data_IF_395613740215
#
_entry.id   IF_395613740215
#
_cell.length_a   1.000
_cell.length_b   1.000
_cell.length_c   1.000
_cell.angle_alpha   90.00
_cell.angle_beta   90.00
_cell.angle_gamma   90.00
#
_symmetry.space_group_name_H-M   'P 1'
#
loop_
_entity.id
_entity.type
_entity.pdbx_description
1 polymer ?
#
# COMPACT_ATOMS: atom_id res chain seq x y z
N UNK A 1 -11.56 -15.19 15.98
CA UNK A 1 -10.30 -14.27 16.92
C UNK A 1 -8.79 -14.64 15.46
N UNK A 2 -8.98 -16.28 15.78
CA UNK A 2 -7.64 -16.73 15.46
C UNK A 2 -7.24 -16.22 13.57
N UNK A 3 -8.60 -15.73 13.13
CA UNK A 3 -8.54 -15.32 11.42
C UNK A 3 -8.33 -14.10 11.30
N UNK A 4 -8.47 -13.36 11.80
CA UNK A 4 -8.40 -11.86 12.49
C UNK A 4 -6.93 -11.64 12.51
N UNK A 5 -6.60 -12.20 13.36
CA UNK A 5 -4.72 -12.29 13.79
C UNK A 5 -4.24 -12.00 12.71
N UNK A 6 -4.18 -13.55 12.16
CA UNK A 6 -3.61 -13.87 10.85
C UNK A 6 -3.96 -13.50 9.66
N UNK A 7 -5.03 -12.87 9.30
CA UNK A 7 -5.00 -11.95 7.83
C UNK A 7 -4.50 -10.56 8.47
N UNK A 8 -4.37 -10.32 9.66
CA UNK A 8 -3.87 -9.01 10.17
C UNK A 8 -1.64 -9.02 9.81
N UNK A 9 -1.12 -10.21 10.62
CA UNK A 9 -0.19 -10.50 10.11
C UNK A 9 0.23 -10.54 8.95
N UNK A 10 0.01 -11.73 7.92
CA UNK A 10 -0.07 -11.55 6.64
C UNK A 10 -0.48 -10.11 5.40
N UNK A 11 -1.38 -9.39 5.82
CA UNK A 11 -1.01 -7.68 5.99
C UNK A 11 0.37 -6.72 5.85
N UNK A 12 0.45 -6.90 6.85
CA UNK A 12 1.57 -6.53 7.55
C UNK A 12 2.81 -7.29 7.01
N UNK A 13 3.20 -8.27 7.13
CA UNK A 13 4.24 -8.56 6.48
C UNK A 13 4.52 -8.04 4.87
N UNK A 14 3.03 -8.57 3.77
CA UNK A 14 2.89 -7.74 2.88
C UNK A 14 3.22 -6.51 2.48
N UNK A 15 2.29 -5.49 3.39
CA UNK A 15 2.61 -4.64 3.67
C UNK A 15 4.42 -3.66 3.51
N UNK A 16 5.17 -4.67 4.23
CA UNK A 16 6.46 -4.38 4.11
C UNK A 16 7.14 -4.94 3.09
N UNK A 17 7.08 -5.88 2.45
CA UNK A 17 7.40 -6.45 1.42
C UNK A 17 7.12 -5.73 0.24
N UNK A 18 5.78 -4.65 -0.03
CA UNK A 18 5.75 -4.20 -0.90
C UNK A 18 6.33 -2.35 -1.20
N UNK A 19 6.41 -2.38 0.50
CA UNK A 19 6.84 -1.06 0.57
C UNK A 19 8.77 -1.32 0.50
N UNK A 20 9.20 -2.43 0.67
CA UNK A 20 10.75 -2.74 0.30
C UNK A 20 11.31 -2.87 -0.79
N UNK A 21 10.17 -3.24 -1.91
CA UNK A 21 9.93 -3.29 -3.44
C UNK A 21 9.63 -1.68 -4.09
N UNK A 22 8.99 -1.34 -3.42
CA UNK A 22 8.39 0.24 -3.54
C UNK A 22 9.59 1.12 -3.71
N UNK A 23 10.00 1.00 -2.52
CA UNK A 23 11.71 1.75 -2.33
C UNK A 23 12.88 2.40 -3.66
N UNK A 24 12.49 0.83 -4.39
CA UNK A 24 13.25 1.36 -5.77
C UNK A 24 13.09 1.82 -6.97
N UNK A 25 11.82 2.99 -6.45
CA UNK A 25 11.41 4.07 -7.22
C UNK A 25 12.49 5.25 -7.27
N UNK A 26 13.50 5.17 -5.70
CA UNK A 26 14.50 6.01 -5.44
C UNK A 26 15.54 5.87 -6.82
N UNK A 27 15.88 4.87 -7.57
CA UNK A 27 16.75 4.88 -8.57
C UNK A 27 16.55 5.12 -10.28
N UNK A 28 15.19 5.49 -9.85
CA UNK A 28 14.42 5.10 -11.68
C UNK A 28 13.59 6.38 -11.35
N UNK A 29 14.33 7.19 -11.72
CA UNK A 29 14.10 9.61 -11.95
C UNK A 29 12.80 9.01 -13.16
N UNK A 30 13.22 8.41 -13.75
CA UNK A 30 12.18 8.62 -15.56
C UNK A 30 11.03 7.74 -14.91
N UNK A 31 10.74 7.00 -14.07
CA UNK A 31 9.20 6.79 -13.57
C UNK A 31 8.53 7.74 -12.57
N UNK A 32 9.07 8.98 -12.28
CA UNK A 32 8.91 9.84 -10.93
C UNK A 32 7.44 10.66 -11.50
N UNK A 33 7.71 10.81 -13.24
CA UNK A 33 6.59 11.58 -13.39
C UNK A 33 5.10 10.81 -13.50
N UNK A 34 5.25 10.18 -13.54
CA UNK A 34 3.73 8.81 -13.46
C UNK A 34 3.10 8.39 -12.28
N UNK A 35 4.75 7.79 -11.27
CA UNK A 35 4.22 7.13 -10.09
C UNK A 35 4.50 8.04 -8.85
N UNK A 36 4.76 9.49 -8.95
CA UNK A 36 4.92 9.85 -7.75
C UNK A 36 3.41 11.12 -7.63
N UNK A 37 2.39 10.63 -7.60
CA UNK A 37 1.09 10.97 -7.75
C UNK A 37 0.49 11.86 -6.40
N UNK A 38 1.14 10.59 -5.13
CA UNK A 38 0.66 10.96 -3.70
C UNK A 38 2.19 12.43 -3.38
N UNK A 39 3.03 12.58 -3.91
CA UNK A 39 4.02 13.60 -3.68
C UNK A 39 3.36 14.98 -4.72
N UNK A 40 3.20 14.73 -5.80
CA UNK A 40 2.31 16.25 -6.87
C UNK A 40 1.20 16.43 -6.20
N UNK A 41 0.18 15.47 -5.72
CA UNK A 41 -1.46 15.95 -4.68
C UNK A 41 -0.55 16.61 -3.19
N UNK A 42 -0.13 16.31 -2.26
CA UNK A 42 0.22 16.08 -1.03
C UNK A 42 1.03 17.90 -1.13
N UNK A 43 2.80 17.93 -2.45
CA UNK A 43 3.30 18.72 -2.34
C UNK A 43 2.95 20.15 -2.74
N UNK A 44 1.94 19.65 -3.90
CA UNK A 44 1.25 20.75 -5.15
C UNK A 44 2.74 20.95 -5.54
N UNK A 45 3.78 20.39 -6.30
CA UNK A 45 4.89 20.57 -6.96
C UNK A 45 4.60 19.53 -8.10
N UNK A 46 4.59 20.31 -9.43
CA UNK A 46 4.88 19.14 -10.33
C UNK A 46 5.87 18.63 -10.85
N UNK A 47 6.89 18.43 -10.20
CA UNK A 47 8.19 17.99 -10.46
C UNK A 47 9.06 17.70 -9.49
N UNK A 48 9.01 16.29 -8.89
CA UNK A 48 9.73 15.69 -7.86
C UNK A 48 11.40 16.09 -8.05
N UNK A 49 12.25 17.14 -7.86
CA UNK A 49 13.33 17.20 -7.65
C UNK A 49 13.92 16.31 -6.99
N UNK A 50 13.54 15.43 -6.15
CA UNK A 50 14.49 15.13 -4.92
C UNK A 50 14.30 13.32 -4.50
N UNK A 51 14.63 12.63 -4.65
CA UNK A 51 13.96 11.44 -3.84
C UNK A 51 13.95 11.69 -2.70
N UNK A 52 14.28 12.47 -1.80
CA UNK A 52 13.79 12.74 -0.60
C UNK A 52 12.24 13.12 -0.14
N UNK A 53 11.71 13.66 -1.48
CA UNK A 53 10.36 14.23 -1.11
C UNK A 53 9.62 13.82 -1.97
N UNK A 54 9.87 12.43 -1.88
CA UNK A 54 8.99 10.93 -2.55
C UNK A 54 8.18 10.81 -1.09
N UNK A 55 7.01 10.63 -1.38
CA UNK A 55 5.77 10.49 -0.41
C UNK A 55 6.02 8.60 -0.16
N UNK A 56 5.99 7.89 0.93
CA UNK A 56 6.22 6.80 1.12
C UNK A 56 4.34 5.77 0.40
N UNK A 57 3.62 6.89 0.19
CA UNK A 57 2.41 6.31 -0.36
C UNK A 57 2.71 6.18 -1.59
N UNK A 58 3.70 6.70 -2.15
CA UNK A 58 4.10 6.68 -3.84
C UNK A 58 4.91 5.72 -4.30
N UNK A 59 5.56 4.67 -2.83
CA UNK A 59 6.56 3.71 -3.29
C UNK A 59 5.49 2.43 -3.04
N UNK A 60 4.19 2.43 -2.91
CA UNK A 60 3.02 1.29 -3.04
C UNK A 60 2.16 1.41 -4.04
N UNK A 61 2.33 2.99 -4.57
CA UNK A 61 1.95 3.23 -6.39
C UNK A 61 3.07 2.78 -7.44
N UNK A 62 4.52 2.57 -6.82
CA UNK A 62 5.52 2.24 -7.66
C UNK A 62 5.29 0.63 -7.97
N UNK A 63 5.53 0.32 -6.57
CA UNK A 63 4.66 -1.33 -6.51
C UNK A 63 4.12 -2.03 -7.33
N UNK A 64 2.44 -1.30 -7.20
CA UNK A 64 2.07 -1.78 -7.68
C UNK A 64 1.73 -1.63 -9.41
N UNK A 65 2.72 -0.86 -9.87
CA UNK A 65 3.06 -1.15 -11.50
C UNK A 65 4.43 -1.51 -11.97
N UNK A 66 5.52 -2.00 -10.66
CA UNK A 66 6.08 -2.91 -11.50
C UNK A 66 6.60 -4.05 -10.92
N UNK A 67 6.27 -4.24 -9.13
CA UNK A 67 5.73 -5.65 -8.34
C UNK A 67 4.23 -5.79 -7.79
N UNK A 68 3.97 -5.59 -9.09
CA UNK A 68 1.99 -6.31 -8.84
C UNK A 68 1.71 -7.06 -7.68
N UNK A 69 2.29 -8.55 -7.78
CA UNK A 69 2.10 -9.62 -7.15
C UNK A 69 2.14 -9.04 -5.91
N UNK A 70 3.06 -8.06 -4.74
CA UNK A 70 2.99 -7.92 -3.35
C UNK A 70 1.97 -7.07 -2.93
N UNK A 71 2.02 -6.00 -4.38
CA UNK A 71 0.88 -5.57 -4.12
C UNK A 71 -0.20 -5.70 -4.15
N UNK A 72 -1.31 -6.73 -4.98
CA UNK A 72 -2.14 -7.58 -4.23
C UNK A 72 -2.75 -8.26 -3.57
N UNK A 73 -1.45 -8.72 -3.05
CA UNK A 73 -1.51 -9.74 -1.97
C UNK A 73 -1.82 -8.60 -0.88
N UNK A 74 -1.61 -7.69 -0.35
CA UNK A 74 -1.84 -6.82 0.66
C UNK A 74 -3.05 -6.49 0.27
N UNK A 75 -3.38 -5.98 -0.73
CA UNK A 75 -4.66 -5.56 -0.93
C UNK A 75 -5.90 -6.63 -0.80
N UNK A 76 -5.57 -7.92 -1.06
CA UNK A 76 -6.86 -8.89 -0.92
C UNK A 76 -6.30 -9.20 0.60
N UNK A 77 -5.27 -9.31 0.98
CA UNK A 77 -5.47 -9.52 2.85
C UNK A 77 -5.85 -8.43 3.65
N UNK A 78 -5.70 -7.47 3.20
CA UNK A 78 -6.53 -5.90 3.53
C UNK A 78 -8.08 -6.52 3.72
N UNK A 79 -8.18 -6.36 2.55
CA UNK A 79 -10.10 -6.59 1.91
C UNK A 79 -10.93 -8.00 2.81
N UNK A 80 -9.94 -8.77 2.84
CA UNK A 80 -10.55 -9.67 3.45
C UNK A 80 -10.20 -9.33 5.00
N UNK A 81 -9.44 -8.93 6.06
CA UNK A 81 -9.93 -8.38 7.37
C UNK A 81 -10.77 -7.59 7.83
N UNK A 82 -11.09 -6.32 6.58
CA UNK A 82 -12.00 -5.70 6.66
C UNK A 82 -13.28 -6.39 6.68
N UNK A 83 -13.63 -7.70 5.61
CA UNK A 83 -15.01 -8.30 5.65
C UNK A 83 -14.88 -9.16 6.89
N UNK A 84 -14.11 -9.73 7.75
CA UNK A 84 -14.21 -10.26 8.78
C UNK A 84 -14.96 -9.27 9.90
N UNK A 85 -13.75 -8.06 9.97
CA UNK A 85 -14.47 -7.26 11.15
C UNK A 85 -15.86 -6.87 10.71
N UNK A 86 -16.48 -6.60 9.38
CA UNK A 86 -17.97 -5.79 9.31
C UNK A 86 -18.53 -7.12 9.52
N UNK A 87 -18.30 -8.31 9.40
CA UNK A 87 -19.24 -9.75 9.51
C UNK A 87 -19.08 -9.31 10.93
N UNK A 88 -18.20 -9.65 11.86
CA UNK A 88 -18.36 -9.48 13.41
C UNK A 88 -19.21 -8.25 13.73
N UNK A 89 -19.13 -7.26 13.06
CA UNK A 89 -19.87 -6.26 13.50
C UNK A 89 -21.40 -6.38 13.45
N UNK A 90 -21.79 -6.67 11.88
CA UNK A 90 -22.95 -7.26 12.07
C UNK A 90 -23.67 -8.37 12.84
N UNK A 91 -22.57 -9.37 12.86
CA UNK A 91 -23.24 -10.44 14.30
C UNK A 91 -23.34 -10.13 15.13
N UNK A 92 -22.93 -8.90 15.79
CA UNK A 92 -23.17 -8.24 17.07
C UNK A 92 -24.01 -7.10 16.95
N UNK A 93 -24.58 -6.79 16.24
CA UNK A 93 -25.90 -5.70 15.79
C UNK A 93 -27.04 -6.99 15.68
N UNK A 94 -27.12 -8.03 15.49
CA UNK A 94 -27.91 -8.93 15.56
C UNK A 94 -28.60 -9.85 16.81
N UNK A 95 -27.86 -9.39 17.70
CA UNK A 95 -27.66 -9.74 19.14
C UNK A 95 -28.31 -8.91 20.14
#
# INVERSE_FOLDING_TARGET
MVQLIFSFCVFLISTLFTWYEGSGIMDRVDLWESTAIFTKLFSGIDVVYNEFDISQLDYFVYAARIHSTSFIVMVLSFLYFLGIIFYYFLQKRKK
#
